data_IF_234340977164
#
_entry.id   IF_234340977164
#
_cell.length_a   1.000
_cell.length_b   1.000
_cell.length_c   1.000
_cell.angle_alpha   90.00
_cell.angle_beta   90.00
_cell.angle_gamma   90.00
#
_symmetry.space_group_name_H-M   'P 1'
#
loop_
_entity.id
_entity.type
_entity.pdbx_description
1 polymer ?
#
# COMPACT_ATOMS: atom_id res chain seq x y z
N UNK A 1 -11.23 26.68 6.12
CA UNK A 1 -11.17 26.33 5.15
C UNK A 1 -11.53 25.23 4.24
N UNK A 2 -11.51 25.39 3.06
CA UNK A 2 -12.19 23.79 2.62
C UNK A 2 -11.26 22.48 2.07
N UNK A 3 -10.06 23.01 3.13
CA UNK A 3 -8.70 21.47 3.37
C UNK A 3 -9.04 20.65 4.33
N UNK A 4 -9.63 22.04 6.04
CA UNK A 4 -10.36 21.06 7.26
C UNK A 4 -11.83 20.38 6.95
N UNK A 5 -12.29 20.51 6.07
CA UNK A 5 -13.77 19.56 5.77
C UNK A 5 -13.79 18.65 5.26
N UNK A 6 -11.77 18.62 4.16
CA UNK A 6 -11.95 17.19 4.03
C UNK A 6 -11.49 15.80 4.84
N UNK A 7 -12.27 15.10 4.54
CA UNK A 7 -11.78 13.24 5.23
C UNK A 7 -10.68 13.44 4.89
N UNK A 8 -10.03 12.04 6.40
CA UNK A 8 -8.72 11.90 5.42
C UNK A 8 -8.32 11.07 4.31
N UNK A 9 -9.89 10.58 4.05
CA UNK A 9 -9.32 10.10 2.62
C UNK A 9 -9.00 10.51 1.69
N UNK A 10 -10.10 11.48 1.60
CA UNK A 10 -9.52 13.17 0.60
C UNK A 10 -8.57 13.60 0.64
N UNK A 11 -8.48 13.66 1.58
CA UNK A 11 -6.81 14.13 2.24
C UNK A 11 -5.71 13.60 1.67
N UNK A 12 -5.75 11.50 1.70
CA UNK A 12 -5.26 11.47 0.82
C UNK A 12 -4.68 10.97 -0.66
N UNK A 13 -6.15 10.83 -1.03
CA UNK A 13 -6.34 10.98 -2.04
C UNK A 13 -5.38 12.64 -2.79
N UNK A 14 -5.71 13.38 -2.31
CA UNK A 14 -5.34 14.79 -2.66
C UNK A 14 -3.79 14.75 -2.66
N UNK A 15 -3.20 13.94 -2.17
CA UNK A 15 -1.49 13.80 -1.68
C UNK A 15 -1.10 13.21 -2.68
N UNK A 16 -1.34 12.04 -3.09
CA UNK A 16 -1.40 11.02 -3.95
C UNK A 16 -1.27 11.91 -5.55
N UNK A 17 -2.34 12.72 -5.65
CA UNK A 17 -2.66 13.33 -7.04
C UNK A 17 -1.61 14.35 -6.90
N UNK A 18 -1.41 15.24 -5.53
CA UNK A 18 -0.05 15.95 -6.03
C UNK A 18 1.41 15.36 -6.11
N UNK A 19 1.14 14.15 -5.73
CA UNK A 19 2.64 13.47 -5.74
C UNK A 19 3.23 12.88 -7.81
N UNK A 20 1.57 12.66 -7.98
CA UNK A 20 1.88 12.22 -9.30
C UNK A 20 1.77 13.14 -10.27
N UNK A 21 1.54 14.68 -10.21
CA UNK A 21 1.94 15.88 -10.63
C UNK A 21 3.19 15.95 -10.60
N UNK A 22 4.32 15.48 -10.11
CA UNK A 22 5.38 15.60 -10.19
C UNK A 22 6.10 14.33 -11.57
N UNK A 23 4.93 13.59 -11.66
CA UNK A 23 5.51 12.86 -12.77
C UNK A 23 6.52 11.64 -12.33
N UNK A 24 6.61 11.18 -11.28
CA UNK A 24 7.64 10.55 -10.70
C UNK A 24 7.69 8.90 -10.75
N UNK A 25 9.02 8.18 -11.45
CA UNK A 25 9.01 7.26 -11.87
C UNK A 25 8.87 5.87 -10.81
N UNK A 26 8.97 6.41 -9.36
CA UNK A 26 8.61 5.75 -8.44
C UNK A 26 7.31 6.36 -7.10
N UNK A 27 6.24 5.70 -7.09
CA UNK A 27 5.64 6.26 -5.76
C UNK A 27 5.55 5.54 -4.63
N UNK A 28 6.04 6.67 -3.64
CA UNK A 28 6.06 5.53 -2.34
C UNK A 28 5.04 5.87 -1.61
N UNK A 29 4.39 4.91 -0.59
CA UNK A 29 3.26 5.12 -0.04
C UNK A 29 3.72 4.56 1.52
N UNK A 30 3.87 5.07 2.60
CA UNK A 30 3.65 4.46 3.87
C UNK A 30 2.74 4.13 4.59
N UNK A 31 2.10 3.50 5.03
CA UNK A 31 0.87 3.10 5.87
C UNK A 31 -0.14 4.27 5.58
N UNK A 32 -0.58 4.31 4.15
CA UNK A 32 -1.43 5.77 3.17
C UNK A 32 -3.18 5.07 3.54
N UNK A 33 -3.23 4.07 4.12
CA UNK A 33 -4.46 3.86 4.64
C UNK A 33 -4.75 3.56 6.03
N UNK A 34 -3.84 4.05 7.10
CA UNK A 34 -3.65 3.84 8.06
C UNK A 34 -4.77 4.68 8.89
N UNK A 35 -6.12 4.00 9.78
CA UNK A 35 -6.78 4.79 10.53
C UNK A 35 -7.84 5.39 9.93
N UNK A 36 -8.23 4.94 8.35
CA UNK A 36 -8.91 5.54 7.68
C UNK A 36 -10.54 4.44 7.76
N UNK A 37 -11.30 4.65 7.41
CA UNK A 37 -12.59 3.90 7.13
C UNK A 37 -12.49 3.39 6.01
N UNK A 38 -12.92 1.66 6.07
CA UNK A 38 -13.19 0.23 5.09
C UNK A 38 -13.39 0.98 3.86
N UNK A 39 -14.23 1.44 3.39
CA UNK A 39 -14.53 2.02 2.67
C UNK A 39 -13.80 3.25 1.82
N UNK A 40 -13.43 4.33 2.25
CA UNK A 40 -12.04 4.55 2.21
C UNK A 40 -10.95 4.05 1.70
N UNK A 41 -10.40 3.55 2.50
CA UNK A 41 -9.42 2.27 2.07
C UNK A 41 -9.60 1.57 0.60
N UNK A 42 -10.58 1.07 0.75
CA UNK A 42 -10.98 0.38 -0.46
C UNK A 42 -10.81 1.26 -1.69
N UNK A 43 -11.46 2.75 -1.71
CA UNK A 43 -11.04 3.68 -2.94
C UNK A 43 -9.25 4.02 -3.02
N UNK A 44 -8.90 4.28 -1.93
CA UNK A 44 -6.75 4.15 -2.06
C UNK A 44 -6.78 3.07 -2.92
N UNK A 45 -7.08 1.84 -2.34
CA UNK A 45 -6.70 0.58 -2.79
C UNK A 45 -6.92 0.19 -4.20
N UNK A 46 -8.34 0.58 -4.51
CA UNK A 46 -8.68 0.68 -6.41
C UNK A 46 -8.07 1.92 -7.39
N UNK A 47 -7.99 3.13 -6.65
CA UNK A 47 -6.84 4.01 -7.36
C UNK A 47 -5.04 3.13 -7.34
N UNK A 48 -4.66 2.85 -6.55
CA UNK A 48 -3.44 2.49 -6.48
C UNK A 48 -3.46 1.16 -7.70
N UNK A 49 -4.39 0.67 -7.52
CA UNK A 49 -4.74 -0.83 -8.25
C UNK A 49 -4.51 -0.12 -10.41
N UNK A 50 -5.54 1.32 -10.21
CA UNK A 50 -5.61 1.99 -11.75
C UNK A 50 -4.06 2.10 -11.97
N UNK A 51 -3.23 3.18 -11.16
CA UNK A 51 -2.58 3.31 -11.06
C UNK A 51 -1.11 2.38 -11.95
N UNK A 52 -1.04 0.86 -11.25
CA UNK A 52 -0.11 -0.11 -11.70
C UNK A 52 -0.77 -0.39 -12.85
N UNK A 53 -1.64 -0.49 -12.86
CA UNK A 53 -2.49 -0.99 -14.74
C UNK A 53 -2.19 -0.41 -15.76
N UNK A 54 -1.55 1.57 -15.17
CA UNK A 54 -1.56 2.72 -16.30
C UNK A 54 0.11 2.47 -16.44
N UNK A 55 1.18 1.61 -15.84
CA UNK A 55 2.46 1.49 -16.04
C UNK A 55 3.21 2.56 -14.47
N UNK A 56 2.41 2.66 -13.29
CA UNK A 56 3.42 3.60 -12.72
C UNK A 56 3.75 2.62 -11.42
N UNK A 57 4.81 2.70 -11.56
CA UNK A 57 6.09 1.53 -9.97
C UNK A 57 5.30 2.08 -8.65
N UNK A 58 5.19 1.57 -7.55
CA UNK A 58 4.23 2.38 -6.75
C UNK A 58 4.90 0.95 -5.50
N UNK A 59 5.78 1.47 -4.53
CA UNK A 59 6.33 1.39 -3.54
C UNK A 59 5.36 1.25 -2.11
N UNK A 60 4.51 0.30 -1.88
CA UNK A 60 3.91 0.37 -0.63
C UNK A 60 3.79 -0.24 0.58
N UNK A 61 3.87 0.21 1.87
CA UNK A 61 4.46 -0.08 3.03
C UNK A 61 3.12 -0.09 4.10
N UNK A 62 2.65 -1.10 4.03
CA UNK A 62 1.33 -1.36 5.06
C UNK A 62 1.48 -2.57 5.54
N UNK A 63 0.62 -3.11 6.39
CA UNK A 63 -0.01 -4.10 6.98
C UNK A 63 -1.11 -5.02 6.91
N UNK A 64 -1.77 -4.15 6.26
CA UNK A 64 -2.94 -5.18 5.13
C UNK A 64 -2.65 -5.75 4.12
N UNK A 65 -2.11 -7.38 4.39
CA UNK A 65 -1.65 -8.33 3.40
C UNK A 65 -2.54 -8.98 2.65
N UNK A 66 -3.63 -8.73 2.60
CA UNK A 66 -5.31 -9.08 1.78
C UNK A 66 -5.18 -7.59 0.81
N UNK A 67 -4.96 -6.73 1.18
CA UNK A 67 -4.91 -5.53 -0.14
C UNK A 67 -3.62 -5.87 -0.55
N UNK A 68 -2.23 -6.26 0.00
CA UNK A 68 -1.06 -6.19 -0.90
C UNK A 68 -1.14 -7.09 -1.58
N UNK A 69 -1.71 -8.19 -1.01
CA UNK A 69 -1.57 -9.48 -1.98
C UNK A 69 -2.44 -9.42 -3.85
N UNK A 70 -3.74 -8.04 -3.13
CA UNK A 70 -4.60 -7.97 -4.34
C UNK A 70 -3.41 -7.55 -5.79
N UNK A 71 -2.88 -6.38 -5.50
CA UNK A 71 -2.03 -5.36 -6.53
C UNK A 71 -0.87 -5.66 -6.30
N UNK A 72 0.39 -6.53 -5.56
CA UNK A 72 1.43 -6.17 -5.64
C UNK A 72 1.51 -7.39 -6.10
N UNK A 73 3.14 -7.24 -7.13
CA UNK A 73 4.00 -8.53 -7.76
C UNK A 73 4.73 -8.96 -6.89
N UNK A 74 5.65 -8.70 -5.94
CA UNK A 74 6.41 -8.34 -5.34
C UNK A 74 6.00 -8.35 -3.80
N UNK A 75 6.42 -9.07 -2.63
CA UNK A 75 6.60 -8.84 -1.41
C UNK A 75 7.91 -8.82 -0.24
N UNK A 76 8.31 -7.80 0.34
CA UNK A 76 9.23 -7.76 1.24
C UNK A 76 8.73 -7.75 2.48
N UNK A 77 8.94 -8.84 3.76
CA UNK A 77 8.67 -9.41 4.73
C UNK A 77 10.19 -8.15 5.60
N UNK A 78 9.71 -6.91 6.48
CA UNK A 78 11.12 -6.18 6.67
C UNK A 78 10.84 -5.94 8.69
N UNK A 79 11.94 -6.24 9.76
CA UNK A 79 11.91 -7.04 10.59
C UNK A 79 12.92 -6.26 11.29
N UNK A 80 13.04 -5.18 12.14
CA UNK A 80 14.44 -4.14 12.63
C UNK A 80 15.00 -3.66 11.48
N UNK A 81 14.57 -3.21 10.98
CA UNK A 81 15.39 -3.07 9.74
C UNK A 81 15.95 -3.48 8.32
N UNK A 82 15.89 -5.09 8.58
CA UNK A 82 16.16 -5.76 8.00
C UNK A 82 14.49 -6.47 6.36
N UNK A 83 15.38 -6.97 5.53
CA UNK A 83 14.70 -8.17 5.28
C UNK A 83 14.83 -8.98 5.43
N UNK A 84 13.59 -9.82 5.80
CA UNK A 84 13.99 -11.29 5.88
C UNK A 84 13.01 -12.27 5.50
N UNK A 85 12.91 -11.82 4.93
CA UNK A 85 11.44 -12.75 3.54
C UNK A 85 11.24 -12.10 2.20
N UNK A 86 11.62 -12.25 1.07
CA UNK A 86 11.11 -11.70 -0.01
C UNK A 86 10.65 -12.72 -0.87
N UNK A 87 9.36 -12.80 -1.70
CA UNK A 87 8.24 -13.62 -2.43
C UNK A 87 7.56 -12.98 -3.53
N UNK A 88 6.66 -14.00 -4.35
CA UNK A 88 5.95 -12.90 -5.03
C UNK A 88 3.92 -13.94 -3.87
N UNK A 89 3.18 -13.24 -4.54
CA UNK A 89 1.91 -13.12 -3.75
C UNK A 89 1.46 -15.18 -3.49
N UNK A 90 1.88 -15.79 -4.51
CA UNK A 90 1.86 -17.19 -4.53
C UNK A 90 2.56 -17.47 -3.53
N UNK A 91 3.95 -17.52 -3.15
CA UNK A 91 4.83 -17.85 -2.37
C UNK A 91 4.40 -17.48 -0.89
N UNK A 92 4.03 -16.19 -0.93
CA UNK A 92 3.56 -15.35 0.17
C UNK A 92 2.17 -16.23 0.67
N UNK A 93 1.68 -17.00 -0.08
CA UNK A 93 0.75 -17.84 0.48
C UNK A 93 1.14 -18.74 1.10
N UNK A 94 2.52 -19.41 0.47
CA UNK A 94 2.86 -20.72 0.83
C UNK A 94 3.52 -20.42 2.42
N UNK A 95 3.72 -19.32 2.43
CA UNK A 95 4.46 -19.16 3.63
C UNK A 95 3.95 -18.62 4.94
N UNK A 96 2.22 -17.98 4.39
CA UNK A 96 1.54 -17.69 5.69
C UNK A 96 1.51 -17.28 7.02
N UNK A 97 1.55 -18.75 7.43
CA UNK A 97 2.11 -18.60 8.61
C UNK A 97 3.39 -18.35 9.07
N UNK A 98 4.21 -18.16 8.82
CA UNK A 98 5.83 -18.45 8.82
C UNK A 98 6.01 -16.65 8.61
N UNK A 99 5.17 -15.65 7.96
CA UNK A 99 5.57 -14.48 7.50
C UNK A 99 4.15 -13.87 8.90
N UNK A 100 3.04 -14.41 9.09
CA UNK A 100 2.33 -13.82 10.11
C UNK A 100 2.76 -13.84 11.53
N UNK A 101 3.72 -15.14 11.95
CA UNK A 101 4.86 -14.83 12.97
C UNK A 101 5.48 -13.94 12.92
N UNK A 102 6.40 -13.51 11.99
CA UNK A 102 7.53 -12.25 12.13
C UNK A 102 7.06 -10.73 11.49
N UNK A 103 5.48 -10.86 11.44
CA UNK A 103 4.59 -9.65 11.30
C UNK A 103 3.76 -9.63 12.83
N UNK A 104 4.14 -10.77 13.67
CA UNK A 104 3.19 -10.38 15.09
C UNK A 104 2.29 -10.50 14.94
N UNK A 105 1.25 -10.63 14.49
CA UNK A 105 -0.11 -10.71 13.57
C UNK A 105 -0.69 -12.76 14.10
#
# INVERSE_FOLDING_TARGET
SMANLLSGGEQQMLAIGRALMTNPKLLILDEATEGLAPLIRQEIWSCLERLKKAGQAILVIDKNIDDLKRIADRHYVVEKGQVVWTGTTAELDENAALIQEKLGV
#
